data_IF_052797291381
#
_entry.id   IF_052797291381
#
_cell.length_a   1.000
_cell.length_b   1.000
_cell.length_c   1.000
_cell.angle_alpha   90.00
_cell.angle_beta   90.00
_cell.angle_gamma   90.00
#
_symmetry.space_group_name_H-M   'P 1'
#
loop_
_entity.id
_entity.type
_entity.pdbx_description
1 polymer ?
#
# COMPACT_ATOMS: atom_id res chain seq x y z
N UNK A 1 -7.05 23.97 9.84
CA UNK A 1 -6.73 23.20 9.59
C UNK A 1 -6.27 22.44 10.82
N UNK A 2 -7.11 21.11 11.43
CA UNK A 2 -7.00 20.55 12.87
C UNK A 2 -5.47 20.09 12.89
N UNK A 3 -4.89 20.32 14.20
CA UNK A 3 -3.28 19.41 14.47
C UNK A 3 -3.95 17.83 13.84
N UNK A 4 -5.14 17.08 14.93
CA UNK A 4 -5.62 15.65 14.79
C UNK A 4 -5.27 15.95 12.88
N UNK A 5 -5.91 16.39 12.20
CA UNK A 5 -5.69 16.37 10.36
C UNK A 5 -4.41 15.85 10.24
N UNK A 6 -3.60 16.61 10.40
CA UNK A 6 -1.97 15.70 9.98
C UNK A 6 -1.32 14.52 10.98
N UNK A 7 -1.91 14.16 12.17
CA UNK A 7 -1.60 12.94 12.50
C UNK A 7 -2.53 11.96 11.87
N UNK A 8 -3.58 12.33 11.97
CA UNK A 8 -4.30 11.44 10.56
C UNK A 8 -3.20 10.55 9.97
N UNK A 9 -2.78 11.78 8.82
CA UNK A 9 -2.27 11.67 7.52
C UNK A 9 -0.97 10.65 7.64
N UNK A 10 -0.04 11.24 8.87
CA UNK A 10 1.02 10.94 9.48
C UNK A 10 0.74 9.26 9.57
N UNK A 11 0.13 8.74 10.16
CA UNK A 11 -0.70 7.32 10.64
C UNK A 11 -0.76 6.53 9.20
N UNK A 12 -1.33 7.16 8.57
CA UNK A 12 -2.03 6.46 7.28
C UNK A 12 -0.29 6.29 6.41
N UNK A 13 0.45 7.27 6.28
CA UNK A 13 1.02 7.15 5.41
C UNK A 13 2.33 6.06 5.94
N UNK A 14 2.59 5.95 7.48
CA UNK A 14 2.94 4.97 8.19
C UNK A 14 2.67 3.56 7.75
N UNK A 15 1.04 3.57 7.82
CA UNK A 15 0.82 1.98 7.60
C UNK A 15 0.73 2.25 6.15
N UNK A 16 0.98 2.91 5.42
CA UNK A 16 0.64 2.35 3.46
C UNK A 16 2.25 2.33 3.55
N UNK A 17 3.48 2.54 3.94
CA UNK A 17 4.29 2.31 3.78
C UNK A 17 4.78 1.00 4.05
N UNK A 18 4.07 0.34 5.48
CA UNK A 18 4.37 -1.23 6.22
C UNK A 18 3.78 -1.80 4.98
N UNK A 19 2.68 -1.94 4.53
CA UNK A 19 1.78 -2.41 2.93
C UNK A 19 3.06 -2.41 2.17
N UNK A 20 3.67 -1.69 1.78
CA UNK A 20 4.97 -1.84 0.34
C UNK A 20 4.03 -0.93 -0.21
N UNK A 21 3.23 0.31 -0.06
CA UNK A 21 3.23 1.20 -0.62
C UNK A 21 3.94 2.28 -0.86
N UNK A 22 4.49 2.70 -1.92
CA UNK A 22 5.31 4.19 -2.41
C UNK A 22 4.81 5.51 -2.07
N UNK A 23 3.55 5.39 -3.07
CA UNK A 23 2.59 6.33 -3.17
C UNK A 23 1.04 6.68 -3.03
N UNK A 24 0.56 7.28 -2.42
CA UNK A 24 -0.70 7.25 -2.75
C UNK A 24 -1.23 8.73 -2.91
N UNK A 25 -2.29 8.49 -4.24
CA UNK A 25 -2.71 9.80 -5.09
C UNK A 25 -3.85 10.01 -5.08
N UNK A 26 -4.79 10.98 -5.32
CA UNK A 26 -6.31 11.23 -5.44
C UNK A 26 -6.17 11.88 -6.57
N UNK A 27 -6.52 11.18 -7.47
CA UNK A 27 -6.66 12.52 -9.01
C UNK A 27 -8.06 12.11 -9.88
N UNK A 28 -8.60 12.74 -10.74
CA UNK A 28 -9.72 12.66 -11.60
C UNK A 28 -10.35 11.71 -10.73
N UNK A 29 -10.84 12.12 -9.31
CA UNK A 29 -12.33 11.19 -8.69
C UNK A 29 -11.31 9.16 -8.62
N UNK A 30 -10.81 8.97 -8.62
CA UNK A 30 -9.63 8.10 -8.74
C UNK A 30 -8.47 8.03 -7.75
N UNK A 31 -8.91 6.70 -6.28
CA UNK A 31 -7.47 6.73 -5.39
C UNK A 31 -6.64 6.28 -6.01
N UNK A 32 -5.38 6.10 -6.52
CA UNK A 32 -4.32 5.79 -6.69
C UNK A 32 -3.34 5.21 -6.05
N UNK A 33 -2.95 4.04 -6.09
CA UNK A 33 -1.82 3.16 -5.14
C UNK A 33 -1.17 2.87 -5.55
N UNK A 34 0.36 2.84 -5.18
CA UNK A 34 1.56 2.15 -6.09
C UNK A 34 2.28 1.61 -5.13
N UNK A 35 2.12 0.43 -5.44
CA UNK A 35 2.74 -0.84 -4.65
C UNK A 35 4.16 -1.13 -5.22
N UNK A 36 5.09 -0.95 -4.35
CA UNK A 36 6.69 -1.68 -4.62
C UNK A 36 6.60 -3.31 -5.35
N UNK A 37 5.44 -4.10 -5.31
CA UNK A 37 5.16 -5.40 -5.87
C UNK A 37 3.71 -5.42 -5.74
N UNK A 38 3.56 -6.17 -6.85
CA UNK A 38 1.53 -6.03 -7.21
C UNK A 38 1.73 -7.62 -6.48
N UNK A 39 0.70 -7.44 -5.22
CA UNK A 39 -0.01 -8.64 -4.75
C UNK A 39 -0.96 -9.22 -5.23
N UNK A 40 -1.00 -10.12 -6.13
CA UNK A 40 -2.69 -10.84 -7.00
C UNK A 40 -3.38 -10.74 -6.09
N UNK A 41 -3.34 -11.44 -4.80
CA UNK A 41 -4.16 -12.19 -4.14
C UNK A 41 -4.80 -10.80 -3.22
N UNK A 42 -3.91 -9.89 -2.98
CA UNK A 42 -5.07 -8.61 -2.28
C UNK A 42 -5.57 -7.84 -3.46
N UNK A 43 -5.17 -8.01 -4.40
CA UNK A 43 -5.89 -7.19 -5.63
C UNK A 43 -7.11 -8.04 -6.13
N UNK A 44 -7.09 -9.05 -6.31
CA UNK A 44 -8.62 -10.39 -5.94
C UNK A 44 -9.60 -9.91 -4.89
N UNK A 45 -9.01 -9.52 -3.96
CA UNK A 45 -9.50 -9.44 -2.64
C UNK A 45 -10.26 -8.15 -2.58
N UNK A 46 -9.62 -7.19 -2.85
CA UNK A 46 -10.21 -5.45 -3.24
C UNK A 46 -11.28 -5.92 -4.61
N UNK A 47 -11.19 -6.56 -4.86
CA UNK A 47 -11.77 -6.51 -7.09
C UNK A 47 -12.97 -6.95 -6.48
N UNK A 48 -13.03 -7.85 -5.30
CA UNK A 48 -14.31 -8.79 -4.59
C UNK A 48 -15.14 -7.70 -4.04
N UNK A 49 -14.29 -7.07 -2.97
CA UNK A 49 -14.59 -6.08 -1.88
C UNK A 49 -15.72 -4.79 -2.62
N UNK A 50 -14.67 -3.92 -3.71
CA UNK A 50 -15.13 -2.92 -4.34
C UNK A 50 -15.56 -3.48 -5.74
N UNK A 51 -16.81 -4.34 -6.39
CA UNK A 51 -17.10 -4.56 -7.82
C UNK A 51 -17.03 -3.21 -8.43
N UNK A 52 -16.25 -3.14 -9.91
CA UNK A 52 -16.68 -2.27 -11.25
C UNK A 52 -15.91 -1.27 -10.24
N UNK A 53 -15.00 -0.96 -9.40
CA UNK A 53 -14.07 0.38 -9.06
C UNK A 53 -12.83 0.09 -8.96
N UNK A 54 -12.35 -1.03 -9.26
CA UNK A 54 -10.48 -1.30 -8.91
C UNK A 54 -10.18 -2.00 -10.33
N UNK A 55 -9.28 -0.83 -10.47
CA UNK A 55 -8.63 -0.99 -12.41
C UNK A 55 -7.13 -1.22 -12.37
N UNK A 56 -6.14 -1.95 -12.58
CA UNK A 56 -5.08 -2.42 -12.54
C UNK A 56 -4.16 -2.77 -13.56
N UNK A 57 -3.18 -1.22 -13.68
CA UNK A 57 -2.10 -0.98 -14.45
C UNK A 57 -1.45 -1.97 -14.19
N UNK A 58 -0.51 -2.62 -15.57
CA UNK A 58 0.75 -3.47 -15.54
C UNK A 58 1.82 -2.91 -16.19
N UNK A 59 1.48 -1.27 -16.64
CA UNK A 59 2.46 -1.14 -17.21
C UNK A 59 4.01 -0.67 -16.50
N UNK A 60 4.97 0.30 -17.41
CA UNK A 60 6.20 0.76 -16.20
C UNK A 60 6.11 1.04 -15.01
N UNK A 61 4.55 1.40 -14.95
CA UNK A 61 4.60 1.60 -13.32
C UNK A 61 3.46 1.27 -12.86
N UNK A 62 3.29 -0.20 -12.42
CA UNK A 62 2.29 -0.50 -11.77
C UNK A 62 1.78 0.17 -11.00
N UNK A 63 -0.21 0.39 -10.76
CA UNK A 63 -0.37 1.09 -9.65
C UNK A 63 -1.72 0.09 -9.77
N UNK A 64 -2.74 0.49 -8.84
CA UNK A 64 -3.86 0.16 -8.77
C UNK A 64 -4.72 1.60 -8.40
N UNK A 65 -5.99 1.44 -9.37
CA UNK A 65 -7.07 2.43 -8.98
C UNK A 65 -8.22 2.13 -9.07
N UNK A 66 -8.80 3.05 -7.66
CA UNK A 66 -10.31 2.58 -6.89
C UNK A 66 -10.88 3.99 -7.72
N UNK A 67 -12.09 3.71 -7.73
CA UNK A 67 -12.93 4.51 -8.46
C UNK A 67 -13.93 5.35 -6.92
N UNK A 68 -13.89 6.59 -6.37
CA UNK A 68 -14.36 7.24 -5.53
C UNK A 68 -16.20 7.24 -6.01
N UNK A 69 -16.87 7.00 -5.30
CA UNK A 69 -18.39 7.55 -4.75
C UNK A 69 -18.31 9.25 -4.97
N UNK A 70 -19.67 9.42 -5.41
CA UNK A 70 -19.70 10.58 -4.85
C UNK A 70 -19.76 10.72 -3.44
N UNK A 71 -19.72 11.79 -2.59
CA UNK A 71 -19.15 12.14 -1.21
C UNK A 71 -18.48 10.82 -0.40
N UNK A 72 -17.96 9.94 -0.90
CA UNK A 72 -17.01 9.12 -0.07
C UNK A 72 -15.89 9.87 0.12
N UNK A 73 -15.73 9.47 1.71
CA UNK A 73 -14.04 9.76 2.49
C UNK A 73 -13.43 8.85 2.20
N UNK A 74 -12.18 9.62 1.25
CA UNK A 74 -11.13 9.22 0.93
C UNK A 74 -10.05 8.74 1.91
N UNK A 75 -9.84 8.96 3.32
CA UNK A 75 -9.11 8.63 4.31
C UNK A 75 -9.66 7.40 4.87
N UNK A 76 -11.28 7.33 4.98
CA UNK A 76 -11.82 6.02 5.18
C UNK A 76 -11.57 5.10 4.47
N UNK A 77 -12.00 5.19 3.11
CA UNK A 77 -11.72 4.20 2.17
C UNK A 77 -9.98 4.22 2.35
N UNK A 78 -9.10 4.38 2.53
CA UNK A 78 -7.83 4.27 2.54
C UNK A 78 -7.50 3.63 3.89
N UNK A 79 -8.30 4.08 4.51
CA UNK A 79 -7.63 3.32 5.98
C UNK A 79 -8.32 1.58 5.78
N UNK A 80 -9.40 1.67 5.53
CA UNK A 80 -10.13 -0.01 5.01
C UNK A 80 -9.27 -0.97 3.99
N UNK A 81 -8.81 -0.53 2.62
CA UNK A 81 -8.07 -0.84 2.18
C UNK A 81 -5.87 -1.39 2.41
N UNK A 82 -6.00 -0.44 3.19
CA UNK A 82 -4.77 -0.58 4.21
C UNK A 82 -4.55 -2.38 5.37
N UNK A 83 -6.10 -1.99 5.47
CA UNK A 83 -6.52 -3.08 6.63
C UNK A 83 -6.57 -4.42 5.91
N UNK A 84 -6.74 -4.21 4.72
CA UNK A 84 -7.07 -5.70 3.97
C UNK A 84 -5.43 -5.89 2.94
N UNK A 85 -4.59 -5.12 3.70
CA UNK A 85 -3.73 -5.40 2.68
C UNK A 85 -2.70 -6.52 3.58
N UNK A 86 -2.01 -7.47 2.36
CA UNK A 86 -0.64 -7.95 3.53
C UNK A 86 -0.03 -7.02 4.44
N UNK A 87 0.37 -6.98 5.56
CA UNK A 87 1.19 -6.25 6.29
C UNK A 87 2.51 -7.47 6.03
N UNK A 88 3.68 -6.05 4.94
CA UNK A 88 4.54 -6.73 4.56
C UNK A 88 5.61 -6.97 5.70
N UNK A 89 5.76 -8.25 6.32
CA UNK A 89 6.62 -8.92 7.73
C UNK A 89 7.52 -7.80 7.33
N UNK A 90 7.84 -7.23 8.27
CA UNK A 90 9.54 -6.45 8.46
C UNK A 90 10.29 -7.80 8.20
N UNK A 91 10.50 -8.07 6.70
CA UNK A 91 11.93 -8.73 6.47
C UNK A 91 13.38 -8.11 7.21
N UNK A 92 13.19 -7.37 8.26
CA UNK A 92 14.32 -7.98 9.38
C UNK A 92 15.06 -9.76 9.35
N UNK A 93 15.71 -9.84 7.78
CA UNK A 93 16.14 -10.89 8.11
C UNK A 93 17.67 -10.65 7.00
N UNK A 94 18.91 -10.02 7.87
CA UNK A 94 19.98 -10.80 7.38
C UNK A 94 21.03 -9.30 7.10
N UNK A 95 21.63 -8.78 7.88
CA UNK A 95 22.86 -8.25 8.13
C UNK A 95 23.71 -8.90 8.79
N UNK A 96 23.45 -10.15 9.28
CA UNK A 96 24.65 -11.08 9.99
C UNK A 96 24.63 -12.38 9.15
N UNK A 97 25.79 -12.05 8.32
CA UNK A 97 26.28 -13.27 7.87
C UNK A 97 27.26 -12.88 6.34
N UNK A 98 28.23 -11.83 7.38
CA UNK A 98 29.23 -11.75 6.26
C UNK A 98 30.41 -11.82 7.44
N UNK A 99 30.97 -13.09 8.04
CA UNK A 99 32.31 -12.94 8.61
C UNK A 99 31.97 -14.65 9.65
N UNK A 100 31.98 -15.66 8.45
CA UNK A 100 33.02 -16.53 8.64
C UNK A 100 32.81 -17.50 7.73
N UNK A 101 33.97 -16.91 6.69
CA UNK A 101 35.18 -17.48 5.98
C UNK A 101 36.21 -17.76 6.04
N UNK A 102 36.50 -17.07 6.94
CA UNK A 102 38.35 -16.48 7.12
C UNK A 102 38.69 -16.89 8.81
N UNK A 103 38.54 -18.49 8.78
CA UNK A 103 39.31 -19.50 9.81
C UNK A 103 38.99 -20.97 9.05
N UNK A 104 39.56 -21.46 8.33
CA UNK A 104 40.01 -22.76 8.54
C UNK A 104 40.73 -23.48 7.37
N UNK A 105 42.19 -23.97 7.78
CA UNK A 105 42.85 -24.73 6.98
C UNK A 105 43.24 -24.07 5.52
#
# INVERSE_FOLDING_TARGET
KSVGGLIQIALLRNQAGLCGLTEVKQQQGQLLLYPKELDMKWIACLSATYPQRVLVNAGNRPYLSLHLQPDEDVLSLLKEILHTSPKMHSGRKNAAKEMDKSVSV
#
